data_IF_482997513437
#
_entry.id   IF_482997513437
#
_cell.length_a   1.000
_cell.length_b   1.000
_cell.length_c   1.000
_cell.angle_alpha   90.00
_cell.angle_beta   90.00
_cell.angle_gamma   90.00
#
_symmetry.space_group_name_H-M   'P 1'
#
loop_
_entity.id
_entity.type
_entity.pdbx_description
1 polymer ?
#
# COMPACT_ATOMS: atom_id res chain seq x y z
N UNK A 1 13.96 -20.42 11.21
CA UNK A 1 13.77 -19.69 10.47
C UNK A 1 12.14 -19.13 10.45
N UNK A 2 11.50 -20.57 10.85
CA UNK A 2 9.76 -20.01 11.57
C UNK A 2 9.43 -19.19 12.45
N UNK A 3 10.43 -19.46 13.53
CA UNK A 3 10.32 -18.45 14.79
C UNK A 3 10.60 -16.67 14.94
N UNK A 4 11.32 -16.90 13.91
CA UNK A 4 11.37 -15.09 13.46
C UNK A 4 10.59 -14.45 12.51
N UNK A 5 9.90 -15.32 11.46
CA UNK A 5 8.58 -15.15 10.67
C UNK A 5 7.57 -15.00 11.91
N UNK A 6 7.10 -15.30 12.48
CA UNK A 6 6.17 -15.63 13.41
C UNK A 6 6.36 -14.20 14.17
N UNK A 7 7.45 -14.71 15.36
CA UNK A 7 7.70 -13.38 16.06
C UNK A 7 7.62 -11.88 15.25
N UNK A 8 8.40 -11.88 14.14
CA UNK A 8 7.95 -10.36 12.76
C UNK A 8 6.14 -10.12 13.02
N UNK A 9 5.86 -11.18 12.80
CA UNK A 9 4.37 -10.88 12.54
C UNK A 9 3.77 -10.39 13.63
N UNK A 10 4.07 -11.23 14.80
CA UNK A 10 3.37 -10.54 15.98
C UNK A 10 3.39 -9.46 16.72
N UNK A 11 4.67 -8.93 16.29
CA UNK A 11 5.12 -7.19 16.97
C UNK A 11 4.79 -6.54 15.57
N UNK A 12 4.27 -6.55 14.35
CA UNK A 12 3.93 -5.60 13.07
C UNK A 12 2.28 -5.67 12.97
N UNK A 13 1.80 -6.95 13.31
CA UNK A 13 -0.11 -6.53 13.62
C UNK A 13 -0.13 -6.03 14.50
N UNK A 14 -0.33 -6.15 16.02
CA UNK A 14 -0.47 -5.46 16.49
C UNK A 14 0.16 -3.72 16.44
N UNK A 15 1.43 -3.35 16.20
CA UNK A 15 2.09 -2.16 15.55
C UNK A 15 0.80 -1.48 14.45
N UNK A 16 0.40 -2.09 13.76
CA UNK A 16 0.09 -1.71 12.34
C UNK A 16 -1.85 -1.27 12.69
N UNK A 17 -2.34 -2.22 13.48
CA UNK A 17 -3.37 -2.09 14.05
C UNK A 17 -3.72 -1.06 15.34
N UNK A 18 -2.44 -0.75 16.13
CA UNK A 18 -2.68 0.32 16.73
C UNK A 18 -2.10 1.46 15.85
N UNK A 19 -1.69 1.54 14.87
CA UNK A 19 -1.68 2.71 13.68
C UNK A 19 -2.76 3.27 13.38
N UNK A 20 -3.46 2.34 12.71
CA UNK A 20 -4.51 2.72 12.20
C UNK A 20 -5.84 3.12 13.16
N UNK A 21 -5.86 2.62 14.62
CA UNK A 21 -6.87 3.02 15.39
C UNK A 21 -6.55 4.43 15.88
N UNK A 22 -5.03 4.48 16.42
CA UNK A 22 -4.70 5.21 17.44
C UNK A 22 -4.02 7.05 16.54
N UNK A 23 -3.70 6.79 15.29
CA UNK A 23 -2.83 7.69 14.75
C UNK A 23 -4.00 8.34 13.78
N UNK A 24 -3.74 9.62 14.11
CA UNK A 24 -4.12 10.65 13.09
C UNK A 24 -4.17 10.60 11.54
N UNK A 25 -5.57 10.49 10.85
CA UNK A 25 -5.18 10.09 9.35
C UNK A 25 -4.39 10.65 8.67
N UNK A 26 -4.13 11.94 8.62
CA UNK A 26 -3.35 12.74 7.90
C UNK A 26 -1.77 11.94 8.22
N UNK A 27 -1.04 11.35 9.63
CA UNK A 27 -0.32 10.94 9.81
C UNK A 27 0.04 9.20 9.41
N UNK A 28 -0.90 8.72 9.67
CA UNK A 28 -1.30 7.35 8.98
C UNK A 28 -1.33 7.35 7.68
N UNK A 29 -2.01 8.23 6.71
CA UNK A 29 -1.44 8.66 5.17
C UNK A 29 -0.13 8.50 5.06
N UNK A 30 0.41 9.63 5.45
CA UNK A 30 2.06 9.31 5.34
C UNK A 30 2.94 8.24 5.69
N UNK A 31 3.00 7.62 6.36
CA UNK A 31 3.33 6.64 6.89
C UNK A 31 2.97 5.24 6.01
N UNK A 32 1.82 5.05 5.64
CA UNK A 32 1.50 4.11 4.56
C UNK A 32 1.86 4.87 2.97
N UNK A 33 2.08 5.54 2.23
CA UNK A 33 2.58 6.46 1.52
C UNK A 33 3.85 5.83 1.40
N UNK A 34 5.10 6.01 2.47
CA UNK A 34 6.51 5.89 2.88
C UNK A 34 6.30 4.80 2.75
N UNK A 35 5.51 3.64 3.64
CA UNK A 35 5.59 1.92 3.07
C UNK A 35 5.16 1.37 1.57
N UNK A 36 4.70 2.86 1.15
CA UNK A 36 4.19 1.88 -0.69
C UNK A 36 5.43 1.83 -1.18
N UNK A 37 6.22 3.13 -1.08
CA UNK A 37 7.32 3.28 -1.96
C UNK A 37 8.62 2.79 -1.61
N UNK A 38 8.87 2.53 -0.05
CA UNK A 38 9.64 0.87 0.34
C UNK A 38 9.36 0.17 0.03
N UNK A 39 8.21 -0.52 -0.22
CA UNK A 39 7.67 -1.84 -1.26
C UNK A 39 8.21 -1.68 -2.68
N UNK A 40 7.89 -0.33 -3.43
CA UNK A 40 7.97 -0.10 -4.62
C UNK A 40 9.48 -0.62 -4.95
N UNK A 41 10.41 -0.54 -4.08
CA UNK A 41 12.18 -1.01 -4.31
C UNK A 41 11.99 -2.39 -4.53
N UNK A 42 11.19 -3.37 -4.13
CA UNK A 42 10.75 -4.75 -4.04
C UNK A 42 10.11 -4.97 -5.67
N UNK A 43 9.28 -3.93 -6.07
CA UNK A 43 8.48 -4.22 -7.30
C UNK A 43 10.11 -3.75 -8.49
N UNK A 44 10.63 -3.17 -8.31
CA UNK A 44 11.46 -2.50 -9.23
C UNK A 44 12.61 -4.30 -9.53
N UNK A 45 12.84 -4.77 -8.60
CA UNK A 45 13.67 -5.75 -8.92
C UNK A 45 12.95 -6.86 -9.77
N UNK A 46 11.70 -6.93 -9.14
CA UNK A 46 10.45 -7.47 -9.63
C UNK A 46 10.11 -7.87 -11.17
N UNK A 47 9.92 -6.68 -12.02
CA UNK A 47 10.12 -6.12 -13.07
C UNK A 47 11.42 -6.01 -14.16
N UNK A 48 12.27 -6.74 -12.91
CA UNK A 48 13.83 -6.52 -13.83
C UNK A 48 14.07 -4.84 -14.53
N UNK A 49 13.81 -3.91 -13.47
CA UNK A 49 14.09 -2.48 -14.18
C UNK A 49 15.37 -2.34 -13.58
N UNK A 50 16.92 -2.44 -13.88
CA UNK A 50 17.74 -2.60 -13.86
C UNK A 50 18.44 -1.48 -13.51
N UNK A 51 18.23 -0.55 -14.45
CA UNK A 51 18.75 0.72 -14.62
C UNK A 51 18.53 1.89 -13.22
N UNK A 52 19.72 2.54 -12.82
CA UNK A 52 19.16 3.44 -11.96
C UNK A 52 18.11 4.52 -11.96
N UNK A 53 18.46 4.59 -13.13
CA UNK A 53 17.19 6.04 -14.11
C UNK A 53 16.40 5.77 -14.01
N UNK A 54 15.81 4.40 -14.06
CA UNK A 54 14.39 3.98 -13.92
C UNK A 54 13.77 3.53 -12.87
N UNK A 55 14.60 2.87 -11.92
CA UNK A 55 14.40 3.21 -10.72
C UNK A 55 14.10 4.32 -9.94
N UNK A 56 14.72 4.86 -10.01
CA UNK A 56 14.32 6.46 -9.73
C UNK A 56 13.51 7.60 -10.39
N UNK A 57 13.14 7.24 -11.64
CA UNK A 57 11.97 7.51 -12.70
C UNK A 57 10.46 7.01 -11.94
N UNK A 58 10.54 5.82 -11.54
CA UNK A 58 9.45 5.49 -10.99
C UNK A 58 9.12 5.29 -9.71
N UNK A 59 10.39 5.13 -8.58
CA UNK A 59 9.28 5.65 -7.29
C UNK A 59 9.73 7.26 -7.26
N UNK A 60 10.03 8.27 -7.53
CA UNK A 60 9.83 9.55 -8.24
C UNK A 60 8.28 9.77 -8.29
N UNK A 61 7.77 8.91 -9.81
CA UNK A 61 6.29 9.12 -10.22
C UNK A 61 5.54 8.54 -9.14
N UNK A 62 5.93 7.27 -8.49
CA UNK A 62 4.75 7.12 -7.42
C UNK A 62 4.86 7.62 -6.19
N UNK A 63 6.24 8.32 -5.74
CA UNK A 63 5.96 9.17 -4.92
C UNK A 63 5.00 10.70 -4.94
N UNK A 64 5.06 10.65 -5.99
CA UNK A 64 4.25 12.04 -6.77
C UNK A 64 2.96 12.01 -7.03
N UNK A 65 2.42 10.17 -7.25
CA UNK A 65 1.03 10.29 -7.33
C UNK A 65 0.56 10.06 -5.81
N UNK A 66 1.08 9.62 -4.68
CA UNK A 66 1.16 9.35 -3.54
C UNK A 66 1.08 10.67 -3.21
N UNK A 67 1.90 11.73 -3.09
CA UNK A 67 2.00 13.18 -2.76
C UNK A 67 0.60 13.79 -3.47
N UNK A 68 0.02 13.50 -4.45
CA UNK A 68 -0.80 14.14 -5.40
C UNK A 68 -2.39 13.67 -4.59
N UNK A 69 -2.62 12.42 -4.71
CA UNK A 69 -3.79 12.09 -3.64
C UNK A 69 -3.98 12.73 -1.80
N UNK A 70 -2.66 13.47 -1.48
CA UNK A 70 -2.92 13.76 -0.50
C UNK A 70 -4.42 15.10 -0.34
N UNK A 71 -5.02 15.20 -1.19
CA UNK A 71 -6.13 16.74 -0.62
C UNK A 71 -7.20 15.18 -0.92
N UNK A 72 -7.26 14.39 -0.76
CA UNK A 72 -8.52 13.06 -0.97
C UNK A 72 -8.55 13.04 1.05
N UNK A 73 -7.27 13.39 1.68
CA UNK A 73 -7.13 12.85 2.96
C UNK A 73 -8.37 13.76 3.26
N UNK A 74 -8.77 15.19 2.88
CA UNK A 74 -9.36 15.77 3.48
C UNK A 74 -10.75 16.04 3.16
N UNK A 75 -11.42 14.73 2.85
CA UNK A 75 -12.89 14.56 3.43
C UNK A 75 -13.19 14.31 1.68
N UNK A 76 -12.70 13.50 0.69
CA UNK A 76 -13.76 13.37 -0.69
C UNK A 76 -14.54 12.07 -0.32
N UNK A 77 -15.72 11.79 0.48
CA UNK A 77 -16.11 10.62 0.84
C UNK A 77 -16.77 9.62 -0.50
N UNK A 78 -16.92 10.83 -1.73
CA UNK A 78 -17.64 9.73 -2.63
C UNK A 78 -16.40 9.55 -3.03
N UNK A 79 -14.87 9.97 -3.83
CA UNK A 79 -14.10 9.50 -4.48
C UNK A 79 -13.55 8.30 -3.76
N UNK A 80 -13.32 8.17 -2.06
CA UNK A 80 -12.93 6.99 -1.49
C UNK A 80 -14.05 5.69 -1.54
N UNK A 81 -15.08 6.22 -1.12
CA UNK A 81 -16.29 5.11 -1.18
C UNK A 81 -16.61 4.82 -2.87
N UNK A 82 -15.92 5.34 -4.17
CA UNK A 82 -15.57 4.62 -5.00
C UNK A 82 -14.50 4.31 -5.55
N UNK A 83 -13.45 4.24 -4.83
CA UNK A 83 -12.41 3.77 -5.23
C UNK A 83 -12.65 2.22 -3.94
N UNK A 84 -12.90 2.47 -3.06
CA UNK A 84 -12.95 1.01 -2.15
C UNK A 84 -14.13 0.28 -2.62
N UNK A 85 -15.03 0.70 -3.61
CA UNK A 85 -16.28 0.11 -3.82
C UNK A 85 -15.61 -0.63 -5.55
N UNK A 86 -14.99 -0.12 -6.03
CA UNK A 86 -13.59 -1.27 -7.29
C UNK A 86 -12.78 -1.42 -6.48
N UNK A 87 -12.51 -1.73 -5.71
CA UNK A 87 -11.39 -2.38 -5.11
C UNK A 87 -12.39 -3.39 -4.28
N UNK A 88 -13.11 -3.55 -3.99
CA UNK A 88 -13.90 -4.66 -3.19
C UNK A 88 -14.43 -5.76 -4.56
N UNK A 89 -14.48 -4.96 -5.43
CA UNK A 89 -15.45 -5.74 -6.78
C UNK A 89 -14.27 -6.41 -7.22
N UNK A 90 -13.30 -6.00 -7.35
CA UNK A 90 -12.24 -6.75 -7.97
C UNK A 90 -11.52 -7.82 -7.56
N UNK A 91 -11.44 -7.65 -5.97
CA UNK A 91 -11.38 -9.12 -4.68
C UNK A 91 -12.56 -9.44 -4.85
N UNK A 92 -13.62 -9.62 -5.04
CA UNK A 92 -15.00 -10.40 -5.09
C UNK A 92 -14.23 -11.45 -6.53
N UNK A 93 -14.18 -10.49 -7.89
CA UNK A 93 -13.66 -11.26 -9.07
C UNK A 93 -12.85 -12.30 -8.88
N UNK A 94 -11.72 -11.61 -7.96
CA UNK A 94 -10.14 -12.38 -8.17
C UNK A 94 -10.56 -13.96 -6.87
N UNK A 95 -11.81 -13.67 -5.94
CA UNK A 95 -12.34 -14.86 -5.04
C UNK A 95 -13.06 -15.72 -6.10
N UNK A 96 -13.75 -14.97 -6.46
CA UNK A 96 -14.57 -15.81 -7.81
C UNK A 96 -14.08 -16.74 -8.86
N UNK A 97 -12.52 -16.44 -9.17
CA UNK A 97 -11.62 -16.92 -10.35
C UNK A 97 -10.82 -18.13 -9.23
N UNK A 98 -10.65 -18.13 -8.16
CA UNK A 98 -9.58 -18.86 -7.25
C UNK A 98 -10.99 -20.28 -7.21
N UNK A 99 -11.68 -19.95 -6.91
CA UNK A 99 -12.97 -20.97 -6.60
C UNK A 99 -13.18 -21.67 -7.72
N UNK A 100 -13.23 -21.66 -8.80
CA UNK A 100 -13.19 -22.20 -10.54
C UNK A 100 -12.39 -23.03 -10.48
N UNK A 101 -11.03 -22.63 -9.56
CA UNK A 101 -9.80 -23.77 -10.14
C UNK A 101 -10.28 -24.54 -9.34
#
# INVERSE_FOLDING_TARGET
MLLQRVITALILIPLVVAAVIYLPSKLLALLLGAAVVLAALEWTRLSQLDSLQGKGAFLLLLAAVMAGLWPLTDGSWRLLAGAAALFTLFWVVVTLHILRY
#
